data_IF_518670027076
#
_entry.id   IF_518670027076
#
_cell.length_a   1.000
_cell.length_b   1.000
_cell.length_c   1.000
_cell.angle_alpha   90.00
_cell.angle_beta   90.00
_cell.angle_gamma   90.00
#
_symmetry.space_group_name_H-M   'P 1'
#
loop_
_entity.id
_entity.type
_entity.pdbx_description
1 polymer ?
#
# COMPACT_ATOMS: atom_id res chain seq x y z
N UNK A 1 -2.69 -17.46 -13.21
CA UNK A 1 -1.59 -16.16 -12.33
C UNK A 1 -3.33 -15.16 -12.35
N UNK A 2 -3.20 -14.31 -13.41
CA UNK A 2 -4.23 -12.95 -13.16
C UNK A 2 -5.55 -13.02 -12.77
N UNK A 3 -6.04 -14.29 -12.59
CA UNK A 3 -7.51 -14.20 -12.03
C UNK A 3 -7.02 -14.93 -10.41
N UNK A 4 -6.16 -15.60 -10.18
CA UNK A 4 -5.96 -15.63 -8.75
C UNK A 4 -5.05 -14.27 -7.87
N UNK A 5 -4.62 -13.63 -9.00
CA UNK A 5 -4.25 -12.51 -8.47
C UNK A 5 -4.96 -11.22 -7.70
N UNK A 6 -6.45 -11.14 -8.94
CA UNK A 6 -7.44 -10.51 -8.58
C UNK A 6 -8.33 -11.23 -7.52
N UNK A 7 -8.29 -12.73 -7.03
CA UNK A 7 -8.74 -13.25 -6.05
C UNK A 7 -8.11 -12.66 -4.61
N UNK A 8 -6.99 -12.58 -4.87
CA UNK A 8 -5.91 -12.83 -3.32
C UNK A 8 -6.38 -10.62 -3.05
N UNK A 9 -6.67 -9.84 -4.14
CA UNK A 9 -6.53 -9.17 -3.94
C UNK A 9 -8.36 -8.69 -2.95
N UNK A 10 -9.45 -9.19 -3.73
CA UNK A 10 -11.02 -8.78 -3.16
C UNK A 10 -10.43 -9.56 -1.50
N UNK A 11 -10.19 -10.89 -1.98
CA UNK A 11 -9.74 -10.97 -0.51
C UNK A 11 -9.24 -10.21 1.01
N UNK A 12 -8.13 -10.05 0.96
CA UNK A 12 -7.51 -9.41 1.58
C UNK A 12 -8.33 -7.81 1.34
N UNK A 13 -8.84 -7.17 0.78
CA UNK A 13 -9.54 -5.96 1.02
C UNK A 13 -10.50 -6.26 1.68
N UNK A 14 -11.40 -7.27 1.61
CA UNK A 14 -12.77 -8.00 2.50
C UNK A 14 -11.48 -8.48 4.41
N UNK A 15 -10.74 -8.71 3.95
CA UNK A 15 -10.03 -9.17 5.55
C UNK A 15 -10.04 -7.97 6.23
N UNK A 16 -9.26 -6.93 5.48
CA UNK A 16 -9.14 -5.78 6.41
C UNK A 16 -9.74 -5.01 6.42
N UNK A 17 -10.97 -4.57 5.72
CA UNK A 17 -12.46 -4.56 6.35
C UNK A 17 -12.98 -5.02 7.51
N UNK A 18 -12.66 -6.56 7.62
CA UNK A 18 -13.24 -7.25 8.53
C UNK A 18 -12.55 -6.72 10.10
N UNK A 19 -11.71 -6.82 9.31
CA UNK A 19 -10.17 -7.09 11.15
C UNK A 19 -10.63 -4.92 11.44
N UNK A 20 -10.64 -4.01 10.68
CA UNK A 20 -11.05 -2.54 10.47
C UNK A 20 -12.57 -3.00 11.79
N UNK A 21 -13.77 -3.76 11.23
CA UNK A 21 -14.99 -3.77 12.22
C UNK A 21 -14.44 -4.25 13.25
N UNK A 22 -14.15 -5.28 13.44
CA UNK A 22 -13.68 -5.93 14.74
C UNK A 22 -12.81 -4.97 15.73
N UNK A 23 -11.34 -4.31 15.00
CA UNK A 23 -10.97 -3.53 16.22
C UNK A 23 -11.22 -2.04 16.88
N UNK A 24 -12.72 -1.92 15.79
CA UNK A 24 -13.45 -0.65 16.40
C UNK A 24 -14.13 -0.76 17.08
N UNK A 25 -15.21 -2.70 17.60
CA UNK A 25 -15.64 -2.38 18.55
C UNK A 25 -14.61 -2.97 19.67
N UNK A 26 -13.13 -2.92 19.64
CA UNK A 26 -12.46 -2.86 20.82
C UNK A 26 -12.07 -4.36 20.42
N UNK A 27 -12.51 -5.15 19.89
CA UNK A 27 -11.26 -6.45 19.85
C UNK A 27 -10.50 -6.56 18.92
N UNK A 28 -9.48 -6.30 19.28
CA UNK A 28 -7.91 -6.52 18.37
C UNK A 28 -7.49 -7.46 18.04
N UNK A 29 -8.04 -8.74 19.23
CA UNK A 29 -7.35 -10.03 18.83
C UNK A 29 -7.89 -11.08 17.82
N UNK A 30 -9.57 -10.51 17.50
CA UNK A 30 -10.30 -11.15 16.48
C UNK A 30 -9.31 -10.31 14.99
N UNK A 31 -9.23 -8.99 15.47
CA UNK A 31 -9.00 -8.39 14.03
C UNK A 31 -7.67 -8.93 13.40
N UNK A 32 -6.69 -9.01 14.79
CA UNK A 32 -5.50 -9.83 14.25
C UNK A 32 -5.41 -11.12 13.84
N UNK A 33 -6.32 -11.93 14.41
CA UNK A 33 -6.62 -13.42 13.69
C UNK A 33 -7.11 -13.14 12.56
N UNK A 34 -7.71 -12.24 12.10
CA UNK A 34 -8.91 -11.94 10.62
C UNK A 34 -7.36 -11.96 9.44
N UNK A 35 -6.85 -11.17 10.15
CA UNK A 35 -5.57 -10.32 8.74
C UNK A 35 -4.81 -11.73 8.83
N UNK A 36 -4.48 -12.46 9.92
CA UNK A 36 -3.34 -13.51 10.55
C UNK A 36 -3.82 -14.62 9.47
N UNK A 37 -5.29 -15.25 9.38
CA UNK A 37 -5.81 -16.38 8.37
C UNK A 37 -5.61 -15.79 6.75
N UNK A 38 -6.32 -14.67 6.55
CA UNK A 38 -6.06 -14.06 4.78
C UNK A 38 -4.51 -14.06 4.84
N UNK A 39 -3.81 -14.07 5.40
CA UNK A 39 -2.38 -14.37 5.34
C UNK A 39 -1.56 -15.26 4.47
N UNK A 40 -1.74 -16.55 5.65
CA UNK A 40 -1.84 -17.68 5.81
C UNK A 40 -2.94 -18.66 4.40
N UNK A 41 -4.03 -18.00 4.09
CA UNK A 41 -4.51 -18.54 2.78
C UNK A 41 -4.03 -17.53 1.21
N UNK A 42 -3.51 -15.98 1.64
CA UNK A 42 -2.93 -15.74 0.78
C UNK A 42 -1.18 -16.32 0.00
N UNK A 43 -0.53 -16.63 0.69
CA UNK A 43 0.52 -17.53 0.87
C UNK A 43 0.70 -18.87 0.84
N UNK A 44 -0.86 -19.51 0.50
CA UNK A 44 -1.18 -20.75 -0.62
C UNK A 44 -1.21 -20.52 -2.23
N UNK A 45 -1.52 -19.52 -2.27
CA UNK A 45 -1.85 -19.29 -3.70
C UNK A 45 -1.16 -19.57 -4.98
N UNK A 46 -1.22 -19.74 -5.88
CA UNK A 46 -0.78 -19.67 -7.30
C UNK A 46 0.42 -18.85 -7.08
N UNK A 47 -0.71 -17.89 -6.99
CA UNK A 47 0.18 -16.30 -7.51
C UNK A 47 1.13 -16.01 -6.70
N UNK A 48 0.94 -16.41 -5.17
CA UNK A 48 2.21 -16.19 -4.50
C UNK A 48 3.60 -16.87 -4.40
N UNK A 49 3.02 -18.58 -4.17
CA UNK A 49 3.86 -19.48 -4.55
C UNK A 49 4.71 -19.10 -5.96
N UNK A 50 4.44 -18.37 -7.35
CA UNK A 50 5.16 -17.70 -8.09
C UNK A 50 5.88 -16.33 -7.72
N UNK A 51 6.07 -16.43 -6.54
CA UNK A 51 6.37 -14.78 -5.92
C UNK A 51 5.84 -13.49 -7.12
N UNK A 52 4.61 -13.43 -6.96
CA UNK A 52 3.81 -12.51 -7.44
C UNK A 52 4.03 -11.31 -6.96
N UNK A 53 4.38 -10.15 -7.32
CA UNK A 53 5.01 -8.66 -6.64
C UNK A 53 3.38 -8.20 -6.05
N UNK A 54 2.44 -8.53 -6.64
CA UNK A 54 1.06 -8.15 -5.86
C UNK A 54 0.91 -8.69 -4.74
N UNK A 55 1.01 -10.27 -4.91
CA UNK A 55 0.78 -11.27 -2.96
C UNK A 55 1.83 -10.96 -1.87
N UNK A 56 3.14 -9.91 -2.68
CA UNK A 56 4.18 -9.66 -1.66
C UNK A 56 4.07 -9.05 -1.44
N UNK A 57 3.63 -8.26 -1.87
CA UNK A 57 2.64 -6.57 -1.24
C UNK A 57 1.79 -6.67 -0.56
N UNK A 58 0.58 -7.63 -1.19
CA UNK A 58 -0.31 -8.01 0.13
C UNK A 58 0.14 -8.05 1.65
N UNK A 59 0.77 -9.17 1.45
CA UNK A 59 1.33 -10.00 2.03
C UNK A 59 2.31 -8.44 3.67
N UNK A 60 3.13 -8.42 2.75
CA UNK A 60 3.85 -7.31 3.64
C UNK A 60 2.30 -6.07 4.38
N UNK A 61 1.70 -5.52 3.28
CA UNK A 61 0.60 -4.52 3.97
C UNK A 61 -0.44 -5.14 5.15
N UNK A 62 -0.46 -6.42 5.01
CA UNK A 62 -1.68 -7.31 6.16
C UNK A 62 -0.80 -6.92 7.66
N UNK A 63 0.68 -7.70 7.03
CA UNK A 63 1.83 -7.65 8.42
C UNK A 63 1.37 -6.35 8.80
N UNK A 64 2.20 -5.18 8.68
CA UNK A 64 2.09 -3.98 9.14
C UNK A 64 0.70 -3.41 9.36
N UNK A 65 -0.56 -3.74 9.29
CA UNK A 65 -1.82 -3.76 9.68
C UNK A 65 -1.71 -4.48 11.10
N UNK A 66 -1.34 -6.02 10.97
CA UNK A 66 -1.19 -6.53 12.54
C UNK A 66 -0.41 -5.89 13.66
N UNK A 67 1.01 -5.44 12.94
CA UNK A 67 1.88 -4.91 13.88
C UNK A 67 1.04 -3.59 14.96
N UNK A 68 0.15 -2.53 13.59
CA UNK A 68 -0.53 -1.03 14.18
C UNK A 68 -1.78 -1.79 14.56
N UNK A 69 -2.43 -3.19 15.28
CA UNK A 69 -3.06 -3.44 16.09
C UNK A 69 -2.55 -3.71 17.37
N UNK A 70 -1.18 -3.94 17.79
CA UNK A 70 -0.49 -4.45 18.65
C UNK A 70 -0.89 -4.07 20.45
N UNK A 71 -1.90 -2.71 19.92
CA UNK A 71 -2.63 -2.11 21.46
C UNK A 71 -3.43 -1.24 20.79
N UNK A 72 -4.87 -1.08 21.84
CA UNK A 72 -5.36 0.16 21.51
C UNK A 72 -5.07 1.50 21.37
N UNK A 73 -3.76 1.78 22.04
CA UNK A 73 -3.52 3.23 21.46
C UNK A 73 -2.57 3.30 20.32
N UNK A 74 -1.98 2.01 19.81
CA UNK A 74 -1.41 2.19 18.49
C UNK A 74 -2.67 2.11 17.29
N UNK A 75 -3.39 1.37 17.39
CA UNK A 75 -4.20 1.46 16.74
C UNK A 75 -4.91 2.76 16.12
N UNK A 76 -5.42 3.53 17.28
CA UNK A 76 -5.88 4.87 17.28
C UNK A 76 -5.03 5.60 16.54
N UNK A 77 -3.41 5.75 17.01
CA UNK A 77 -2.87 6.89 16.64
C UNK A 77 -2.43 6.56 14.82
N UNK A 78 -2.43 5.45 14.82
CA UNK A 78 -2.06 4.90 13.28
C UNK A 78 -2.51 3.83 12.60
N UNK A 79 -3.09 3.05 13.29
CA UNK A 79 -3.35 1.93 12.81
C UNK A 79 -5.05 1.96 11.69
N UNK A 80 -5.24 2.43 12.54
CA UNK A 80 -6.95 3.11 11.52
C UNK A 80 -6.63 3.64 10.55
N UNK A 81 -6.06 4.73 10.61
CA UNK A 81 -5.66 5.98 9.70
C UNK A 81 -4.76 4.68 8.28
N UNK A 82 -4.10 3.79 8.99
CA UNK A 82 -3.49 2.71 7.86
C UNK A 82 -4.34 2.02 7.00
N UNK A 83 -4.95 1.35 7.90
CA UNK A 83 -6.45 0.59 7.14
C UNK A 83 -7.15 1.02 6.25
N UNK A 84 -7.71 2.54 6.79
CA UNK A 84 -8.63 3.05 5.85
C UNK A 84 -7.76 3.59 4.50
N UNK A 85 -6.40 4.15 4.61
CA UNK A 85 -5.92 3.79 3.05
C UNK A 85 -5.34 2.86 2.59
N UNK A 86 -5.32 1.64 3.36
CA UNK A 86 -5.61 0.41 2.90
C UNK A 86 -6.48 0.01 1.93
N UNK A 87 -7.44 0.60 2.08
CA UNK A 87 -9.32 -0.33 1.76
C UNK A 87 -9.41 0.85 0.74
N UNK A 88 -8.64 2.34 0.55
CA UNK A 88 -8.82 3.42 0.03
C UNK A 88 -8.13 2.84 -1.46
N UNK A 89 -6.83 2.17 -1.53
CA UNK A 89 -6.00 1.70 -2.62
C UNK A 89 -6.41 0.62 -3.36
N UNK A 90 -7.40 -0.21 -2.32
CA UNK A 90 -8.18 -1.42 -3.16
C UNK A 90 -9.45 -0.72 -3.90
N UNK A 91 -10.08 -0.17 -3.74
CA UNK A 91 -11.38 0.06 -3.61
C UNK A 91 -11.17 0.63 -5.26
N UNK A 92 -10.18 1.30 -5.52
CA UNK A 92 -10.53 2.47 -6.60
C UNK A 92 -9.21 1.79 -7.63
N UNK A 93 -8.74 0.38 -7.59
CA UNK A 93 -7.80 0.25 -8.46
C UNK A 93 -6.14 1.46 -8.96
N UNK A 94 -6.11 2.34 -7.90
CA UNK A 94 -5.07 3.36 -7.62
C UNK A 94 -4.26 3.15 -6.43
N UNK A 95 -2.73 3.46 -6.71
CA UNK A 95 -1.93 3.74 -5.77
C UNK A 95 -2.51 4.79 -4.92
N UNK A 96 -2.51 4.96 -3.50
CA UNK A 96 -2.12 5.77 -2.89
C UNK A 96 -0.77 6.17 -2.07
N UNK A 97 -0.48 7.41 -2.40
CA UNK A 97 0.75 7.64 -1.33
C UNK A 97 1.00 7.46 -0.43
N UNK A 98 1.25 6.51 0.46
CA UNK A 98 1.43 6.45 2.01
C UNK A 98 2.61 6.85 2.07
N UNK A 99 2.73 7.77 3.69
CA UNK A 99 3.66 8.13 4.06
C UNK A 99 4.01 7.22 5.42
N UNK A 100 5.06 6.56 4.77
CA UNK A 100 6.20 5.74 5.71
C UNK A 100 7.67 5.03 4.73
N UNK A 101 8.38 5.58 5.33
CA UNK A 101 9.74 5.11 5.06
C UNK A 101 10.45 3.86 5.04
N UNK A 102 9.88 2.77 4.20
CA UNK A 102 10.67 1.43 3.77
C UNK A 102 10.36 1.61 2.36
N UNK A 103 11.67 1.21 1.85
CA UNK A 103 11.84 0.77 0.49
C UNK A 103 10.51 1.05 -0.75
N UNK A 104 9.98 2.15 -1.02
CA UNK A 104 8.60 2.75 -1.20
C UNK A 104 8.42 2.07 -2.46
N UNK A 105 9.81 2.29 -4.03
CA UNK A 105 9.50 1.56 -4.77
C UNK A 105 8.62 0.75 -5.42
N UNK A 106 8.88 -0.88 -4.57
CA UNK A 106 8.21 -1.58 -5.18
C UNK A 106 6.87 -2.16 -4.53
N UNK A 107 6.26 -1.43 -3.17
CA UNK A 107 5.12 -0.76 -3.28
C UNK A 107 4.04 -0.56 -4.29
N UNK A 108 5.03 0.71 -4.44
CA UNK A 108 4.10 1.76 -5.37
C UNK A 108 4.30 0.97 -6.31
N UNK A 109 4.94 0.34 -7.19
CA UNK A 109 5.02 -0.36 -8.37
C UNK A 109 4.53 -1.64 -8.36
N UNK A 110 3.59 -2.11 -7.25
CA UNK A 110 2.67 -3.31 -7.29
C UNK A 110 1.42 -2.93 -7.60
N UNK A 111 0.73 -2.13 -7.62
CA UNK A 111 -0.54 -1.17 -7.54
C UNK A 111 -0.59 -1.23 -9.41
N UNK A 112 0.27 -0.95 -9.95
CA UNK A 112 0.46 -0.31 -11.56
C UNK A 112 0.03 -1.05 -12.27
N UNK A 113 -1.30 -0.49 -12.82
CA UNK A 113 -2.13 -1.47 -14.28
C UNK A 113 -1.27 -1.25 -15.29
N UNK A 114 -1.27 -1.89 -16.12
CA UNK A 114 -0.50 -1.67 -17.56
C UNK A 114 -1.02 -0.47 -17.88
N UNK A 115 -1.65 -0.09 -18.05
CA UNK A 115 -2.72 1.67 -18.55
C UNK A 115 -1.70 2.72 -18.27
N UNK A 116 -1.44 2.07 -16.33
CA UNK A 116 -0.84 3.63 -15.62
C UNK A 116 0.70 3.48 -15.89
N UNK A 117 1.47 1.79 -16.14
CA UNK A 117 2.60 2.23 -16.83
C UNK A 117 2.92 2.56 -18.12
N UNK A 118 1.76 2.26 -19.42
CA UNK A 118 1.97 3.31 -20.50
C UNK A 118 1.34 4.31 -20.61
N UNK A 119 0.60 4.57 -19.38
CA UNK A 119 0.33 6.63 -19.00
C UNK A 119 1.99 6.93 -18.79
N UNK A 120 2.39 6.33 -18.14
CA UNK A 120 4.21 7.34 -17.23
C UNK A 120 5.14 6.83 -18.33
N UNK A 121 5.15 5.85 -18.73
CA UNK A 121 5.75 5.38 -20.50
C UNK A 121 5.78 7.15 -21.13
N UNK A 122 4.67 7.45 -21.53
CA UNK A 122 4.16 8.45 -22.49
C UNK A 122 4.76 9.92 -22.11
N UNK A 123 4.56 9.63 -20.77
CA UNK A 123 4.77 11.10 -20.27
C UNK A 123 6.18 11.44 -19.95
N UNK A 124 6.93 10.57 -19.39
CA UNK A 124 8.36 10.33 -19.45
C UNK A 124 8.88 10.80 -20.94
N UNK A 125 8.47 9.85 -21.78
CA UNK A 125 8.65 10.10 -23.25
C UNK A 125 8.91 11.34 -23.33
N UNK A 126 7.66 11.83 -23.40
CA UNK A 126 7.16 13.42 -23.91
C UNK A 126 7.79 14.62 -22.73
N UNK A 127 8.42 14.28 -21.70
CA UNK A 127 9.48 15.04 -20.94
C UNK A 127 10.94 15.13 -21.56
N UNK A 128 11.35 13.85 -22.17
CA UNK A 128 12.72 13.58 -22.81
C UNK A 128 12.70 14.45 -24.03
N UNK A 129 11.25 14.24 -24.90
CA UNK A 129 11.30 15.14 -25.63
C UNK A 129 10.57 16.32 -25.88
N UNK A 130 10.83 16.89 -24.83
CA UNK A 130 10.66 18.67 -24.85
C UNK A 130 11.88 19.34 -24.26
N UNK A 131 12.36 20.26 -24.71
CA UNK A 131 13.62 21.20 -24.24
C UNK A 131 13.10 22.11 -23.39
N UNK A 132 11.66 22.62 -23.28
CA UNK A 132 11.49 23.60 -22.65
C UNK A 132 10.45 22.96 -21.18
N UNK A 133 10.13 21.40 -20.62
CA UNK A 133 10.04 21.26 -19.80
C UNK A 133 11.03 20.98 -18.58
N UNK A 134 12.25 21.16 -19.28
CA UNK A 134 13.62 20.62 -18.09
C UNK A 134 13.83 22.01 -17.03
N UNK A 135 12.60 23.15 -17.40
CA UNK A 135 13.29 24.15 -16.63
C UNK A 135 12.03 24.55 -15.64
N UNK A 136 10.90 23.82 -15.64
CA UNK A 136 10.18 23.81 -14.54
C UNK A 136 10.48 22.59 -13.34
N UNK A 137 11.13 21.69 -13.60
CA UNK A 137 11.68 20.40 -12.52
C UNK A 137 12.86 21.09 -11.65
N UNK A 138 13.07 21.87 -11.14
CA UNK A 138 13.61 22.68 -10.23
C UNK A 138 13.00 23.14 -8.76
N UNK A 139 12.79 21.74 -7.54
CA UNK A 139 12.01 22.79 -6.60
C UNK A 139 13.32 23.47 -6.14
N UNK A 140 12.97 25.03 -6.26
CA UNK A 140 13.85 25.51 -5.39
C UNK A 140 13.55 26.02 -3.95
N UNK A 141 14.21 24.74 -2.85
CA UNK A 141 14.00 25.06 -1.55
C UNK A 141 15.22 25.88 -0.73
N UNK A 142 15.03 26.74 -0.79
CA UNK A 142 16.01 27.32 0.31
C UNK A 142 16.11 26.76 1.59
N UNK A 143 16.89 25.71 1.92
CA UNK A 143 17.08 24.98 3.48
C UNK A 143 17.83 26.20 4.02
N UNK A 144 16.95 26.96 5.13
CA UNK A 144 16.83 27.74 6.30
C UNK A 144 17.05 26.82 7.73
N UNK A 145 17.82 26.64 8.33
CA UNK A 145 17.94 25.34 9.41
C UNK A 145 17.92 26.38 10.48
N UNK A 146 17.01 26.56 11.59
CA UNK A 146 18.03 27.45 13.02
C UNK A 146 18.45 26.92 14.14
N UNK A 147 19.56 27.56 14.31
CA UNK A 147 20.46 26.75 15.18
C UNK A 147 19.93 27.53 16.37
N UNK A 148 20.22 26.55 17.57
CA UNK A 148 19.58 26.59 19.02
C UNK A 148 21.01 27.22 19.31
N UNK A 149 20.95 28.36 20.06
CA UNK A 149 21.69 28.87 21.33
C UNK A 149 21.79 28.03 23.12
#
# INVERSE_FOLDING_TARGET
>A
IEVDRQRNRLQAAEAMSQARASAERGDLGDAITILENCRNVLMRTISAQSQDRLCVALDAELKEMQERMASRHVYEASGRAYILSGLSSHSWQRATARGDSTDSSSLIQAYQTPSMVEMLTRSQATLVSSPAARRLARPVWPLASPKPR
#
